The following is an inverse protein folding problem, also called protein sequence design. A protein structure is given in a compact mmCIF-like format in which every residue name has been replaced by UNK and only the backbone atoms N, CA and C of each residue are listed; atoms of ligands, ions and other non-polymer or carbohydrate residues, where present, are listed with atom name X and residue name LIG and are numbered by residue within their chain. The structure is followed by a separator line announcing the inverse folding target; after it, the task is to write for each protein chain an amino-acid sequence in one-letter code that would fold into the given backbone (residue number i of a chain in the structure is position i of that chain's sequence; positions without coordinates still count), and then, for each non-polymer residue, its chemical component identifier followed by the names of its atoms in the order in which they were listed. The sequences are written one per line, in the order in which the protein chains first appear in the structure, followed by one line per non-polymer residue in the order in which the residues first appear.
data_IF_866973321232
#
_entry.id   IF_866973321232
#
_cell.length_a   1.000
_cell.length_b   1.000
_cell.length_c   1.000
_cell.angle_alpha   90.00
_cell.angle_beta   90.00
_cell.angle_gamma   90.00
#
_symmetry.space_group_name_H-M   'P 1'
#
loop_
_entity.id
_entity.type
_entity.pdbx_description
1 polymer ?
#
# COMPACT_ATOMS: atom_id res chain seq x y z
N UNK A 1 -8.53 -0.95 -14.04
CA UNK A 1 -7.89 -1.54 -13.67
C UNK A 1 -8.07 -2.65 -12.64
N UNK A 2 -8.88 -2.81 -12.00
CA UNK A 2 -8.88 -3.17 -10.64
C UNK A 2 -10.29 -4.28 -11.25
N UNK A 3 -10.84 -3.94 -12.22
CA UNK A 3 -11.61 -5.40 -12.88
C UNK A 3 -10.65 -5.77 -13.48
N UNK A 4 -9.82 -5.90 -14.29
CA UNK A 4 -8.85 -6.13 -15.40
C UNK A 4 -7.87 -7.43 -14.19
N UNK A 5 -7.76 -7.47 -13.13
CA UNK A 5 -7.69 -7.65 -12.21
C UNK A 5 -8.42 -8.32 -10.94
N UNK A 6 -9.59 -9.01 -11.75
CA UNK A 6 -10.43 -9.43 -10.69
C UNK A 6 -10.81 -9.05 -9.26
N UNK A 7 -10.73 -7.74 -9.24
CA UNK A 7 -10.70 -7.00 -7.53
C UNK A 7 -12.25 -6.93 -7.31
N UNK A 8 -13.12 -7.56 -6.43
CA UNK A 8 -14.36 -7.44 -6.48
C UNK A 8 -15.84 -8.41 -7.25
N UNK A 9 -14.64 -9.60 -7.72
CA UNK A 9 -15.54 -10.05 -8.95
C UNK A 9 -15.41 -9.35 -10.21
N UNK A 10 -14.79 -8.35 -10.36
CA UNK A 10 -15.14 -7.32 -11.51
C UNK A 10 -16.24 -6.52 -11.38
N UNK A 11 -16.98 -6.30 -10.62
CA UNK A 11 -18.17 -5.20 -10.47
C UNK A 11 -17.89 -3.87 -10.43
N UNK A 12 -17.88 -3.57 -11.44
CA UNK A 12 -17.44 -1.26 -11.24
C UNK A 12 -18.21 -1.03 -10.55
N UNK A 13 -19.48 -1.23 -9.96
CA UNK A 13 -20.06 -0.21 -9.18
C UNK A 13 -19.83 -0.24 -7.48
N UNK A 14 -18.81 -1.85 -7.46
CA UNK A 14 -18.53 -2.11 -5.98
C UNK A 14 -17.05 -1.50 -6.09
N UNK A 15 -16.04 -1.69 -7.37
CA UNK A 15 -15.24 -1.03 -7.28
C UNK A 15 -15.03 0.29 -7.30
N UNK A 16 -16.13 1.48 -7.63
CA UNK A 16 -16.52 2.90 -7.37
C UNK A 16 -16.32 2.82 -6.27
N UNK A 17 -17.39 2.21 -5.21
CA UNK A 17 -17.33 2.40 -3.91
C UNK A 17 -16.74 2.33 -3.26
N UNK A 18 -15.40 1.51 -3.20
CA UNK A 18 -14.17 0.96 -2.75
C UNK A 18 -13.34 1.87 -2.99
N UNK A 19 -13.40 3.05 -4.16
CA UNK A 19 -12.26 4.21 -4.78
C UNK A 19 -12.98 5.23 -3.94
N UNK A 20 -14.32 5.53 -3.53
CA UNK A 20 -14.65 7.04 -2.98
C UNK A 20 -14.27 6.29 -1.03
N UNK A 21 -14.82 4.99 -0.71
CA UNK A 21 -14.32 4.59 0.42
C UNK A 21 -12.37 4.85 0.74
N UNK A 22 -11.70 4.78 -0.13
CA UNK A 22 -9.95 5.46 0.18
C UNK A 22 -9.98 6.94 0.57
N UNK A 23 -11.04 7.80 -0.69
CA UNK A 23 -10.83 9.00 -0.54
C UNK A 23 -11.14 9.57 0.78
N UNK A 24 -12.64 8.47 1.66
CA UNK A 24 -12.52 9.25 3.11
C UNK A 24 -11.79 9.02 3.72
N UNK A 25 -11.11 7.61 3.63
CA UNK A 25 -9.59 7.37 4.52
C UNK A 25 -8.83 8.10 4.48
N UNK A 26 -8.22 8.94 2.88
CA UNK A 26 -7.45 9.72 2.93
C UNK A 26 -7.48 11.11 3.47
N UNK A 27 -9.05 11.31 3.94
CA UNK A 27 -9.53 12.63 3.85
C UNK A 27 -9.30 12.29 5.89
N UNK A 28 -9.30 11.50 6.21
CA UNK A 28 -9.50 10.92 7.81
C UNK A 28 -7.79 11.09 8.22
N UNK A 29 -7.23 10.48 7.21
CA UNK A 29 -5.55 10.43 8.03
C UNK A 29 -4.62 12.18 7.68
N UNK A 30 -5.89 12.70 7.56
CA UNK A 30 -5.21 13.82 7.23
C UNK A 30 -4.24 14.68 5.61
N UNK A 31 -4.76 13.99 4.77
CA UNK A 31 -4.00 14.66 3.13
C UNK A 31 -4.59 15.47 3.15
N UNK A 32 -3.69 16.58 2.78
CA UNK A 32 -4.72 17.48 2.44
C UNK A 32 -5.00 17.86 1.10
N UNK A 33 -6.26 17.79 1.05
CA UNK A 33 -6.83 17.61 -0.08
C UNK A 33 -6.80 18.93 -1.30
N UNK A 34 -6.24 20.04 -0.86
CA UNK A 34 -6.29 21.18 -1.80
C UNK A 34 -4.94 20.72 -2.62
N UNK A 35 -4.14 20.23 -2.59
CA UNK A 35 -3.01 19.75 -3.43
C UNK A 35 -3.22 18.32 -4.04
N UNK A 36 -4.59 17.89 -4.11
CA UNK A 36 -4.20 16.45 -4.30
C UNK A 36 -5.56 16.25 -5.32
N UNK A 37 -5.76 15.76 -6.60
CA UNK A 37 -6.61 15.75 -7.48
C UNK A 37 -6.61 13.95 -7.70
N UNK A 38 -7.95 13.72 -7.69
CA UNK A 38 -8.41 12.24 -7.68
C UNK A 38 -8.75 12.40 -8.81
N UNK A 39 -8.59 11.37 -9.88
CA UNK A 39 -8.47 10.96 -11.37
C UNK A 39 -9.39 9.53 -11.19
N UNK A 40 -10.48 9.24 -12.11
CA UNK A 40 -11.18 8.09 -12.13
C UNK A 40 -10.57 7.77 -13.34
N UNK A 41 -9.50 6.50 -13.63
CA UNK A 41 -9.32 6.22 -14.58
C UNK A 41 -10.40 5.56 -16.10
N UNK A 42 -11.09 5.40 -15.86
CA UNK A 42 -12.31 4.80 -16.75
C UNK A 42 -13.05 6.61 -17.40
N UNK A 43 -12.69 7.53 -16.59
CA UNK A 43 -13.57 8.63 -16.84
C UNK A 43 -12.71 9.43 -18.12
N UNK A 44 -11.17 9.63 -17.07
CA UNK A 44 -10.18 10.51 -17.95
C UNK A 44 -9.89 9.15 -19.29
N UNK A 45 -9.77 8.10 -19.03
CA UNK A 45 -9.72 7.04 -20.48
C UNK A 45 -10.60 7.62 -21.88
N UNK A 46 -12.05 7.58 -21.00
CA UNK A 46 -13.03 7.81 -22.11
C UNK A 46 -12.98 9.65 -22.84
N UNK A 47 -12.79 10.42 -21.52
CA UNK A 47 -12.99 11.78 -22.02
C UNK A 47 -11.46 11.87 -23.11
N UNK A 48 -10.20 10.96 -23.24
CA UNK A 48 -9.04 11.29 -24.24
C UNK A 48 -8.80 10.32 -24.76
N UNK A 49 -10.00 9.17 -25.14
CA UNK A 49 -9.97 7.81 -25.46
C UNK A 49 -8.64 7.61 -26.61
N UNK A 50 -8.98 8.92 -27.78
CA UNK A 50 -7.78 8.79 -28.74
C UNK A 50 -6.52 8.54 -28.68
N UNK A 51 -6.26 9.48 -27.71
CA UNK A 51 -4.87 9.58 -26.77
C UNK A 51 -4.47 8.92 -26.36
N UNK A 52 -5.01 7.95 -25.46
CA UNK A 52 -4.85 6.74 -24.26
C UNK A 52 -4.70 5.66 -25.32
N UNK A 53 -5.30 5.30 -25.94
CA UNK A 53 -5.35 3.92 -26.69
C UNK A 53 -4.23 3.95 -27.71
N UNK A 54 -3.97 4.96 -28.44
CA UNK A 54 -3.13 5.35 -29.40
C UNK A 54 -1.56 4.63 -28.71
N UNK A 55 -1.55 5.99 -27.24
CA UNK A 55 -0.07 5.36 -26.11
C UNK A 55 -0.16 3.83 -25.84
N UNK A 56 -1.40 3.09 -25.53
CA UNK A 56 -1.24 1.81 -25.21
C UNK A 56 -1.15 1.50 -26.14
N UNK A 57 -1.43 1.15 -27.38
CA UNK A 57 -0.80 0.33 -28.42
C UNK A 57 0.50 0.85 -29.09
N UNK A 58 0.99 1.79 -28.99
CA UNK A 58 2.05 2.31 -29.37
C UNK A 58 3.39 1.52 -27.87
N UNK A 59 2.80 1.78 -27.09
CA UNK A 59 3.97 0.97 -26.09
C UNK A 59 3.82 -0.64 -26.33
N UNK A 60 2.57 -1.73 -26.65
CA UNK A 60 2.70 -2.45 -27.06
C UNK A 60 3.44 -3.05 -28.19
N UNK A 61 3.42 -2.09 -28.81
CA UNK A 61 3.90 -2.72 -30.07
C UNK A 61 5.83 -2.36 -30.11
N UNK A 62 6.14 -1.57 -29.07
CA UNK A 62 7.41 -1.65 -29.24
C UNK A 62 7.96 -2.26 -28.05
N UNK A 63 7.16 -3.50 -27.43
CA UNK A 63 7.80 -3.85 -25.99
C UNK A 63 7.65 -5.07 -26.31
N UNK A 64 8.43 -6.16 -25.88
CA UNK A 64 8.17 -7.43 -26.21
C UNK A 64 7.22 -8.43 -25.11
N UNK A 65 6.30 -9.37 -25.60
CA UNK A 65 5.78 -10.37 -24.85
C UNK A 65 7.04 -11.02 -23.74
N UNK A 66 8.15 -10.85 -23.55
CA UNK A 66 9.03 -11.69 -22.70
C UNK A 66 9.07 -10.53 -21.59
N UNK A 67 9.17 -9.17 -21.83
CA UNK A 67 9.08 -8.29 -20.87
C UNK A 67 8.01 -7.91 -20.50
N UNK A 68 6.99 -7.80 -21.20
CA UNK A 68 5.47 -7.61 -20.34
C UNK A 68 4.89 -8.59 -19.18
N UNK A 69 5.66 -9.82 -19.52
CA UNK A 69 4.92 -10.74 -18.69
C UNK A 69 5.95 -10.51 -17.48
N UNK A 70 7.20 -9.84 -17.24
CA UNK A 70 7.82 -9.90 -16.22
C UNK A 70 7.26 -8.83 -15.32
N UNK A 71 6.03 -7.88 -15.72
CA UNK A 71 5.79 -7.06 -15.29
C UNK A 71 4.27 -8.04 -14.51
N UNK A 72 3.94 -8.55 -14.94
CA UNK A 72 2.67 -9.76 -14.41
C UNK A 72 2.55 -9.46 -12.58
N UNK A 73 3.96 -9.87 -11.65
CA UNK A 73 3.89 -9.75 -10.46
C UNK A 73 3.44 -8.33 -9.87
N UNK A 74 2.82 -7.42 -10.39
CA UNK A 74 2.34 -6.57 -10.35
C UNK A 74 0.97 -6.66 -9.99
N UNK A 75 0.40 -7.33 -10.64
CA UNK A 75 -0.86 -8.01 -10.01
C UNK A 75 -1.31 -9.02 -9.07
N UNK A 76 -0.23 -9.38 -8.15
CA UNK A 76 0.24 -10.41 -6.90
C UNK A 76 -0.06 -11.84 -7.85
N UNK A 77 0.27 -12.12 -9.41
CA UNK A 77 0.01 -13.40 -9.42
C UNK A 77 1.40 -13.68 -9.61
N UNK A 78 1.72 -15.18 -9.87
CA UNK A 78 2.93 -15.89 -10.44
C UNK A 78 3.05 -16.42 -11.56
N UNK A 79 4.01 -16.18 -12.32
CA UNK A 79 4.20 -16.47 -13.64
C UNK A 79 4.12 -17.87 -14.25
N UNK A 80 3.16 -18.72 -13.01
CA UNK A 80 3.21 -20.14 -13.80
C UNK A 80 1.45 -20.18 -14.30
N UNK A 81 1.63 -20.73 -15.39
CA UNK A 81 0.79 -21.12 -16.50
C UNK A 81 -0.35 -20.28 -17.53
N UNK A 82 -1.16 -20.79 -17.68
CA UNK A 82 -2.40 -19.97 -18.26
C UNK A 82 -2.55 -18.33 -18.04
N UNK A 83 -1.21 -16.86 -18.51
CA UNK A 83 -2.28 -16.03 -18.04
C UNK A 83 -2.99 -15.35 -18.82
N UNK A 84 -4.06 -14.96 -18.08
CA UNK A 84 -5.31 -14.13 -18.99
C UNK A 84 -4.14 -12.71 -19.51
N UNK A 85 -4.93 -12.50 -20.63
CA UNK A 85 -4.40 -11.54 -21.89
C UNK A 85 -4.70 -10.33 -20.54
N UNK A 86 -5.28 -10.19 -20.16
CA UNK A 86 -5.87 -8.89 -19.29
C UNK A 86 -4.18 -8.64 -18.31
N UNK A 87 -3.25 -9.21 -18.20
CA UNK A 87 -1.83 -9.41 -17.52
C UNK A 87 -1.25 -8.29 -18.60
N UNK A 88 -1.56 -8.52 -19.93
CA UNK A 88 -0.68 -8.02 -20.58
C UNK A 88 -1.22 -6.47 -20.92
N UNK A 89 -2.88 -6.10 -21.03
CA UNK A 89 -2.88 -5.33 -21.13
C UNK A 89 -2.72 -4.26 -19.96
N UNK A 90 -2.77 -4.72 -18.69
CA UNK A 90 -2.57 -3.99 -17.70
C UNK A 90 -1.30 -3.41 -17.39
N UNK A 91 -0.15 -4.03 -17.52
CA UNK A 91 0.64 -3.67 -17.68
C UNK A 91 1.46 -2.55 -18.77
N UNK A 92 0.86 -2.66 -19.82
CA UNK A 92 0.67 -1.42 -21.01
C UNK A 92 0.25 -0.22 -20.61
N UNK A 93 -1.32 -0.91 -20.20
CA UNK A 93 -1.82 0.38 -19.86
C UNK A 93 -1.50 1.24 -18.42
N UNK A 94 -0.58 0.55 -16.67
CA UNK A 94 -0.09 1.46 -15.77
C UNK A 94 1.11 2.08 -16.68
N UNK A 95 1.69 1.80 -17.31
CA UNK A 95 2.84 2.16 -17.99
C UNK A 95 2.44 3.60 -18.63
N UNK A 96 1.72 3.30 -19.76
CA UNK A 96 0.92 4.65 -20.45
C UNK A 96 0.09 5.39 -18.92
N UNK A 97 -0.15 5.24 -18.20
CA UNK A 97 -0.89 6.54 -17.33
C UNK A 97 0.02 7.25 -16.82
N UNK A 98 1.44 6.96 -16.47
CA UNK A 98 2.99 8.14 -16.48
C UNK A 98 2.58 8.89 -17.20
N UNK A 99 2.82 8.58 -18.18
CA UNK A 99 2.62 9.63 -19.63
C UNK A 99 1.21 10.28 -19.98
N UNK A 100 0.14 9.85 -19.78
CA UNK A 100 -1.06 10.02 -20.33
C UNK A 100 -1.45 10.99 -18.97
N UNK A 101 -1.20 11.06 -17.47
CA UNK A 101 -1.26 12.29 -16.86
C UNK A 101 -0.39 13.13 -16.67
N UNK A 102 0.61 13.28 -17.70
CA UNK A 102 1.84 14.15 -17.32
C UNK A 102 2.72 14.06 -16.11
N UNK A 103 3.03 12.72 -15.18
CA UNK A 103 3.40 12.31 -14.05
C UNK A 103 5.36 13.15 -14.49
N UNK A 104 5.59 13.64 -14.18
CA UNK A 104 7.06 13.98 -13.18
C UNK A 104 7.90 12.83 -12.31
N UNK A 105 6.59 12.75 -11.60
CA UNK A 105 6.92 11.67 -9.97
C UNK A 105 6.06 10.72 -10.45
N UNK A 106 6.44 9.34 -10.37
CA UNK A 106 6.03 8.17 -10.27
C UNK A 106 5.87 7.48 -9.06
N UNK A 107 5.42 7.69 -7.42
CA UNK A 107 5.26 6.99 -6.44
C UNK A 107 4.53 5.82 -6.09
N UNK A 108 4.81 4.89 -6.42
CA UNK A 108 4.35 3.22 -6.03
C UNK A 108 4.99 2.00 -5.10
N UNK A 109 4.19 1.50 -4.74
CA UNK A 109 5.03 0.20 -3.85
C UNK A 109 6.35 -0.38 -5.06
N UNK A 110 7.13 -1.44 -3.66
CA UNK A 110 8.37 -1.94 -4.48
C UNK A 110 7.71 -2.81 -5.41
N UNK A 111 6.69 -3.70 -5.28
CA UNK A 111 5.61 -4.44 -5.87
C UNK A 111 5.40 -4.01 -7.44
N UNK A 112 5.44 -2.67 -7.75
CA UNK A 112 5.53 -2.17 -8.95
C UNK A 112 6.37 -1.75 -9.73
N UNK A 113 7.52 -1.65 -9.32
CA UNK A 113 9.01 -1.25 -9.74
C UNK A 113 9.09 -1.81 -11.13
N UNK A 114 8.16 -2.88 -11.33
CA UNK A 114 9.08 -3.71 -12.61
C UNK A 114 8.56 -3.30 -14.06
N UNK A 115 7.24 -2.83 -13.78
CA UNK A 115 6.03 -1.60 -14.85
C UNK A 115 6.66 -0.34 -14.92
N UNK A 116 7.30 0.10 -13.91
CA UNK A 116 7.36 1.79 -13.75
C UNK A 116 9.15 1.52 -14.28
N UNK A 117 9.95 0.61 -14.36
CA UNK A 117 11.14 0.84 -15.24
C UNK A 117 10.56 0.66 -16.65
N UNK A 118 9.34 -0.72 -17.19
CA UNK A 118 9.18 -0.41 -18.27
C UNK A 118 8.95 1.03 -18.77
N UNK A 119 8.55 1.99 -18.24
CA UNK A 119 7.60 3.83 -18.58
C UNK A 119 9.56 3.76 -18.85
N UNK A 120 10.30 4.08 -17.76
CA UNK A 120 11.70 4.66 -18.05
C UNK A 120 12.22 4.22 -19.48
N UNK A 121 12.23 3.03 -19.14
CA UNK A 121 12.84 2.39 -21.09
C UNK A 121 12.18 2.90 -21.80
N UNK A 122 10.62 2.63 -22.07
CA UNK A 122 9.64 3.34 -23.11
C UNK A 122 10.16 4.75 -23.51
N UNK A 123 10.28 5.46 -22.36
CA UNK A 123 10.50 7.44 -22.50
C UNK A 123 12.02 7.25 -23.18
N UNK A 124 12.79 5.98 -23.37
CA UNK A 124 14.08 6.26 -23.81
C UNK A 124 14.32 5.79 -25.18
N UNK A 125 13.46 5.03 -26.05
CA UNK A 125 13.49 4.41 -27.34
C UNK A 125 13.21 5.25 -28.74
N UNK A 126 12.67 6.46 -28.17
CA UNK A 126 12.70 7.70 -29.24
C UNK A 126 13.88 8.67 -29.75
N UNK A 127 15.48 7.86 -29.04
CA UNK A 127 16.55 8.72 -28.77
C UNK A 127 17.02 9.99 -28.20
N UNK A 128 16.89 10.39 -29.68
CA UNK A 128 17.42 12.24 -29.65
C UNK A 128 15.58 12.78 -30.17
N UNK A 129 15.06 12.06 -30.53
CA UNK A 129 13.44 12.16 -31.08
C UNK A 129 12.75 12.18 -30.04
N UNK A 130 12.86 12.20 -28.27
CA UNK A 130 11.88 11.78 -27.61
C UNK A 130 10.76 12.32 -27.24
N UNK A 131 10.03 11.29 -27.10
CA UNK A 131 8.46 12.04 -26.96
C UNK A 131 8.08 12.65 -25.93
N UNK A 132 8.63 11.71 -24.68
CA UNK A 132 7.99 11.86 -23.52
C UNK A 132 9.19 12.20 -22.68
N UNK A 133 9.77 12.84 -21.84
CA UNK A 133 10.36 13.10 -20.62
C UNK A 133 10.46 11.83 -19.70
N UNK A 134 11.55 10.90 -19.12
CA UNK A 134 12.28 9.96 -18.84
C UNK A 134 11.53 10.20 -17.10
N UNK A 135 10.07 9.20 -16.44
CA UNK A 135 9.85 9.73 -14.98
C UNK A 135 10.86 9.26 -14.25
N UNK A 136 10.61 10.18 -13.11
CA UNK A 136 11.18 9.68 -12.01
C UNK A 136 10.93 8.84 -11.00
N UNK A 137 10.84 7.43 -10.48
CA UNK A 137 10.77 7.04 -9.78
C UNK A 137 10.81 6.60 -8.21
N UNK A 138 9.79 6.82 -7.62
CA UNK A 138 9.87 6.18 -5.94
C UNK A 138 9.16 5.48 -6.05
N UNK A 139 10.03 3.98 -5.61
CA UNK A 139 9.58 3.19 -4.91
C UNK A 139 9.79 2.98 -3.22
N UNK A 140 8.17 2.71 -2.89
CA UNK A 140 8.52 2.65 -1.28
C UNK A 140 7.96 1.12 -0.85
N UNK A 141 8.40 1.29 0.61
CA UNK A 141 8.49 -0.33 1.12
C UNK A 141 7.29 -0.83 1.38
N UNK A 142 7.29 -1.91 1.08
CA UNK A 142 5.69 -2.43 1.57
C UNK A 142 5.79 -3.39 2.68
N UNK A 143 4.83 -2.30 4.14
CA UNK A 143 4.16 -3.39 4.59
C UNK A 143 3.66 -4.82 4.99
N UNK A 144 4.81 -5.48 5.45
CA UNK A 144 4.28 -7.39 5.68
C UNK A 144 3.03 -7.42 6.44
N UNK A 145 2.84 -8.57 5.67
CA UNK A 145 1.12 -8.98 7.05
C UNK A 145 2.15 -9.67 8.53
N UNK A 146 1.17 -9.83 9.25
CA UNK A 146 1.37 -10.00 10.67
C UNK A 146 1.97 -11.18 10.93
N UNK A 147 2.22 -12.16 9.81
CA UNK A 147 2.29 -13.73 9.90
C UNK A 147 3.28 -13.71 9.49
N UNK A 148 4.30 -14.27 9.79
CA UNK A 148 5.51 -14.89 9.47
C UNK A 148 5.81 -15.39 8.22
N UNK A 149 6.79 -14.79 7.55
CA UNK A 149 7.32 -15.21 6.42
C UNK A 149 6.12 -14.13 5.25
N UNK A 150 4.58 -13.39 5.86
CA UNK A 150 4.10 -12.85 4.82
C UNK A 150 4.10 -11.79 4.18
N UNK A 151 5.12 -11.71 3.23
CA UNK A 151 6.01 -10.45 2.57
C UNK A 151 4.79 -9.45 2.13
N UNK A 152 3.63 -9.03 2.14
CA UNK A 152 2.52 -8.33 1.97
C UNK A 152 1.06 -8.68 2.81
N UNK A 153 0.52 -8.10 3.33
CA UNK A 153 -0.75 -7.88 3.77
C UNK A 153 -1.91 -8.28 2.93
N UNK A 154 -2.81 -9.33 3.06
CA UNK A 154 -3.74 -9.96 2.29
C UNK A 154 -5.07 -9.83 2.82
N UNK A 155 -5.97 -9.58 1.76
CA UNK A 155 -7.35 -9.57 1.99
C UNK A 155 -7.78 -10.81 2.44
N UNK A 156 -7.45 -12.27 1.81
CA UNK A 156 -8.24 -13.42 1.95
C UNK A 156 -7.60 -13.86 2.94
N UNK A 157 -6.90 -13.09 4.11
CA UNK A 157 -6.53 -13.88 5.74
C UNK A 157 -6.29 -11.95 5.90
N UNK A 158 -8.08 -11.74 6.61
CA UNK A 158 -8.27 -10.77 7.87
C UNK A 158 -7.30 -10.66 8.94
N UNK A 159 -6.92 -11.69 9.63
CA UNK A 159 -6.39 -11.51 10.52
C UNK A 159 -4.62 -11.27 10.48
N UNK A 160 -4.27 -11.30 9.03
CA UNK A 160 -2.82 -11.07 9.38
C UNK A 160 -2.94 -9.46 8.82
N UNK A 161 -3.53 -9.06 8.46
CA UNK A 161 -3.70 -7.53 8.31
C UNK A 161 -4.24 -6.67 8.86
N UNK A 162 -3.93 -5.64 9.42
CA UNK A 162 -4.67 -4.20 9.85
C UNK A 162 -5.05 -3.29 9.10
N UNK A 163 -6.82 -3.15 8.99
CA UNK A 163 -7.51 -2.50 8.23
C UNK A 163 -7.64 -1.12 8.89
N UNK A 164 -7.85 -0.22 7.95
CA UNK A 164 -8.06 0.97 7.96
C UNK A 164 -9.02 1.59 9.09
N UNK A 165 -10.48 0.82 9.66
CA UNK A 165 -11.93 0.34 9.71
C UNK A 165 -11.56 -0.35 11.31
N UNK A 166 -10.58 -1.26 11.74
CA UNK A 166 -10.51 -2.09 12.72
C UNK A 166 -10.56 -1.21 13.85
N UNK A 167 -11.56 -1.69 15.15
CA UNK A 167 -11.83 -1.36 15.82
C UNK A 167 -10.52 -1.45 17.44
N UNK A 168 -10.22 -0.68 17.78
CA UNK A 168 -8.89 -0.72 19.36
C UNK A 168 -9.05 -2.00 19.40
N UNK A 169 -10.27 -3.25 19.71
CA UNK A 169 -10.40 -4.45 20.05
C UNK A 169 -9.31 -5.34 18.72
N UNK A 170 -10.23 -5.22 17.62
CA UNK A 170 -9.49 -6.08 16.73
C UNK A 170 -7.93 -5.58 16.84
N UNK A 171 -7.37 -4.48 16.73
CA UNK A 171 -6.13 -4.23 16.96
C UNK A 171 -5.15 -4.50 17.72
N UNK A 172 -5.39 -4.67 18.83
CA UNK A 172 -5.10 -5.41 20.19
C UNK A 172 -4.95 -6.76 20.10
N UNK A 173 -6.17 -7.54 19.44
CA UNK A 173 -6.03 -8.86 19.12
C UNK A 173 -5.05 -9.56 18.05
N UNK A 174 -5.20 -8.84 16.87
CA UNK A 174 -4.36 -8.44 15.77
C UNK A 174 -2.79 -8.43 16.28
N UNK A 175 -2.22 -7.79 16.97
CA UNK A 175 -1.04 -7.54 17.21
C UNK A 175 -0.41 -8.45 18.55
N UNK A 176 -1.50 -8.73 19.49
CA UNK A 176 -0.88 -9.74 20.10
C UNK A 176 -0.61 -10.99 19.65
N UNK A 177 -1.35 -11.72 18.24
CA UNK A 177 -1.43 -12.77 17.83
C UNK A 177 0.22 -12.69 16.91
N UNK A 178 0.45 -11.23 16.81
CA UNK A 178 1.43 -11.14 15.03
C UNK A 178 2.59 -11.84 16.02
N UNK A 179 3.27 -12.31 14.42
CA UNK A 179 5.11 -13.18 14.87
C UNK A 179 5.86 -11.44 15.17
N UNK A 180 6.40 -12.01 16.31
CA UNK A 180 7.36 -11.04 16.68
C UNK A 180 8.25 -12.16 17.65
N UNK A 181 9.31 -12.50 16.98
CA UNK A 181 10.21 -13.59 17.75
C UNK A 181 11.47 -12.23 18.91
N UNK A 182 11.85 -13.02 19.82
CA UNK A 182 12.65 -12.67 20.65
C UNK A 182 13.83 -12.12 20.01
N UNK A 183 14.53 -10.77 20.00
CA UNK A 183 15.94 -10.73 19.74
C UNK A 183 15.71 -9.78 17.76
N UNK A 184 14.76 -10.98 17.10
CA UNK A 184 14.97 -11.05 15.41
C UNK A 184 14.39 -9.55 15.38
N UNK A 185 15.06 -9.42 14.33
CA UNK A 185 14.41 -7.78 13.78
C UNK A 185 13.90 -8.17 12.42
N UNK A 186 15.29 -8.91 11.34
CA UNK A 186 14.48 -9.09 10.24
C UNK A 186 13.31 -9.87 10.31
N UNK A 187 12.62 -9.34 9.07
CA UNK A 187 11.23 -9.92 8.94
C UNK A 187 10.38 -9.91 9.72
N UNK A 188 10.17 -9.22 10.66
CA UNK A 188 9.53 -9.08 11.80
C UNK A 188 8.78 -7.73 11.87
N UNK A 189 7.45 -8.16 11.87
CA UNK A 189 6.24 -7.13 11.33
C UNK A 189 6.20 -5.92 11.89
N UNK A 190 6.26 -6.25 13.40
CA UNK A 190 6.09 -5.17 14.05
C UNK A 190 7.49 -4.13 14.60
N UNK A 191 8.55 -4.38 13.98
CA UNK A 191 9.39 -3.69 13.77
C UNK A 191 9.35 -2.82 12.23
N UNK A 192 9.01 -3.43 11.24
CA UNK A 192 8.75 -3.22 10.24
C UNK A 192 7.71 -1.76 10.33
N UNK A 193 6.74 -2.11 11.63
CA UNK A 193 5.76 -0.94 11.40
C UNK A 193 6.25 0.11 12.11
N UNK A 194 7.29 -0.09 12.79
CA UNK A 194 7.92 1.27 14.35
C UNK A 194 8.84 1.90 13.08
N UNK A 195 9.44 1.22 12.29
CA UNK A 195 10.47 1.43 11.19
C UNK A 195 9.76 2.43 10.53
N UNK A 196 8.56 2.04 9.40
CA UNK A 196 8.41 2.73 8.61
C UNK A 196 7.35 3.44 8.87
N UNK A 197 6.40 3.08 9.68
CA UNK A 197 5.05 3.83 10.03
C UNK A 197 4.84 4.61 11.19
N UNK A 198 5.28 4.16 12.48
CA UNK A 198 4.95 4.38 13.93
C UNK A 198 6.09 5.56 13.90
N UNK A 199 7.41 5.64 13.99
CA UNK A 199 8.32 6.87 13.87
C UNK A 199 8.08 7.91 13.67
N UNK A 200 7.98 7.37 11.73
CA UNK A 200 7.59 8.64 11.13
C UNK A 200 6.36 9.33 11.55
N UNK A 201 5.62 8.66 11.76
CA UNK A 201 4.19 9.70 12.00
C UNK A 201 3.66 10.32 13.09
N UNK A 202 4.68 9.38 14.25
CA UNK A 202 4.66 9.82 15.96
C UNK A 202 6.04 10.47 16.41
N UNK A 203 7.03 10.28 15.88
CA UNK A 203 8.54 10.62 16.70
C UNK A 203 9.10 9.74 17.56
N UNK A 204 8.54 9.48 18.35
CA UNK A 204 8.23 8.71 19.22
C UNK A 204 7.29 7.06 19.67
N UNK A 205 8.12 6.04 20.73
CA UNK A 205 7.69 4.99 20.95
C UNK A 205 7.47 4.87 22.56
N UNK A 206 6.46 5.22 23.34
CA UNK A 206 6.59 4.97 24.82
C UNK A 206 6.02 3.38 25.12
N UNK A 207 6.71 2.81 25.72
CA UNK A 207 6.88 1.41 26.15
C UNK A 207 6.71 1.39 27.73
N UNK A 208 5.81 0.96 28.08
CA UNK A 208 5.06 0.72 29.69
C UNK A 208 5.91 -0.53 30.27
N UNK A 209 6.74 -0.58 31.09
CA UNK A 209 7.03 -2.06 31.98
C UNK A 209 6.89 -1.62 33.29
N UNK A 210 6.76 -2.91 34.05
CA UNK A 210 6.93 -2.88 35.13
C UNK A 210 8.35 -2.55 35.61
N UNK A 211 8.40 -2.31 36.92
CA UNK A 211 9.87 -1.35 37.69
C UNK A 211 10.42 -2.61 37.67
N UNK A 212 10.32 -4.03 37.43
CA UNK A 212 11.13 -5.19 38.21
C UNK A 212 11.81 -5.45 36.75
N UNK A 213 11.18 -4.71 35.27
CA UNK A 213 11.25 -5.43 34.36
C UNK A 213 12.24 -4.02 33.20
N UNK A 214 12.84 -3.11 34.28
CA UNK A 214 13.32 -1.88 33.86
C UNK A 214 12.65 -0.41 33.90
N UNK A 215 11.78 -0.80 34.37
CA UNK A 215 10.77 0.39 34.29
C UNK A 215 10.34 1.18 32.60
N UNK A 216 9.19 1.98 32.58
CA UNK A 216 8.66 2.71 31.40
C UNK A 216 10.63 3.79 30.51
N UNK A 217 9.95 2.96 29.26
CA UNK A 217 10.51 3.60 28.33
C UNK A 217 10.46 4.39 26.96
N UNK A 218 10.98 5.46 26.74
CA UNK A 218 10.37 6.14 25.59
C UNK A 218 11.47 6.24 24.82
N UNK A 219 10.85 5.80 23.47
CA UNK A 219 12.20 5.98 22.52
C UNK A 219 11.65 6.98 21.24
N UNK A 220 12.78 7.81 20.93
CA UNK A 220 12.65 8.79 20.00
C UNK A 220 13.52 8.43 18.36
N UNK A 221 14.02 6.89 18.57
CA UNK A 221 14.65 6.97 17.36
C UNK A 221 14.60 5.68 17.37
N UNK A 222 14.42 4.93 16.09
CA UNK A 222 14.47 3.79 15.47
C UNK A 222 15.56 2.89 15.85
N UNK A 223 16.65 3.05 15.59
CA UNK A 223 17.86 3.00 16.10
C UNK A 223 18.13 2.20 17.21
N UNK A 224 17.87 3.28 18.23
CA UNK A 224 17.86 2.51 19.41
C UNK A 224 16.80 1.61 20.38
N UNK A 225 15.67 1.89 19.67
CA UNK A 225 14.92 0.68 19.88
C UNK A 225 15.10 -0.69 19.13
N UNK A 226 15.55 -0.55 17.68
CA UNK A 226 16.46 -1.83 17.36
C UNK A 226 17.46 -2.75 17.85
N UNK A 227 18.39 -2.10 18.80
CA UNK A 227 19.71 -2.42 19.50
C UNK A 227 18.90 -2.90 20.54
N UNK A 228 18.30 -2.54 21.23
CA UNK A 228 17.34 -3.07 22.60
C UNK A 228 16.76 -4.16 22.35
N UNK A 229 16.30 -4.04 21.28
CA UNK A 229 15.37 -5.61 20.99
C UNK A 229 16.10 -6.61 20.81
N UNK A 230 17.55 -6.15 19.45
CA UNK A 230 18.46 -7.31 19.38
C UNK A 230 19.21 -7.75 20.42
N UNK A 231 19.33 -7.08 21.45
CA UNK A 231 19.88 -7.34 22.71
C UNK A 231 19.74 -7.92 23.69
N UNK A 232 17.87 -8.06 23.48
CA UNK A 232 17.03 -8.49 24.09
C UNK A 232 16.41 -7.82 25.14
N UNK A 233 16.99 -6.46 25.84
CA UNK A 233 16.88 -5.76 26.81
C UNK A 233 15.38 -5.58 26.65
N UNK A 234 14.58 -5.25 25.68
CA UNK A 234 12.97 -5.14 25.04
C UNK A 234 12.62 -6.51 24.51
N UNK A 235 11.60 -7.06 25.53
CA UNK A 235 10.98 -8.26 25.01
C UNK A 235 9.58 -8.11 24.26
N UNK A 236 9.53 -9.02 23.45
CA UNK A 236 8.02 -8.72 22.67
C UNK A 236 6.86 -8.74 23.82
N UNK A 237 6.79 -8.74 24.84
CA UNK A 237 5.28 -8.65 25.87
C UNK A 237 5.64 -6.91 25.85
N UNK A 238 6.33 -6.35 26.19
CA UNK A 238 6.36 -5.20 26.36
C UNK A 238 5.99 -4.02 24.79
N UNK A 239 6.64 -4.26 23.82
CA UNK A 239 6.62 -4.06 22.73
C UNK A 239 5.22 -4.19 22.15
N UNK A 240 4.73 -5.04 22.14
CA UNK A 240 3.27 -5.51 21.01
C UNK A 240 2.30 -4.49 21.95
N UNK A 241 2.38 -4.44 23.46
CA UNK A 241 0.98 -3.54 23.91
C UNK A 241 1.45 -1.95 23.64
N UNK A 242 2.86 -1.45 23.07
CA UNK A 242 3.18 -0.27 22.93
C UNK A 242 2.80 -0.24 21.36
N UNK A 243 3.39 -1.13 20.37
CA UNK A 243 2.74 -0.68 19.15
C UNK A 243 1.03 -0.60 19.06
N UNK A 244 0.46 -2.01 19.87
CA UNK A 244 -1.26 -1.81 19.69
C UNK A 244 -1.54 -0.18 20.58
N UNK A 245 -0.93 0.55 20.98
CA UNK A 245 -1.59 1.46 21.64
C UNK A 245 -1.02 2.90 20.34
N UNK A 246 0.39 2.73 19.66
CA UNK A 246 0.79 3.35 18.60
C UNK A 246 -0.14 3.57 17.31
N UNK A 247 -0.55 2.46 17.01
CA UNK A 247 -1.63 1.99 15.90
C UNK A 247 -2.60 2.96 15.98
N UNK A 248 -3.12 2.39 17.45
CA UNK A 248 -4.78 2.50 17.59
C UNK A 248 -5.00 4.44 17.92
N UNK A 249 -3.81 5.17 18.27
CA UNK A 249 -3.54 6.29 18.07
C UNK A 249 -3.36 7.30 16.83
N UNK A 250 -2.66 6.68 15.88
CA UNK A 250 -2.98 6.69 14.22
C UNK A 250 -4.31 6.20 13.39
N UNK A 251 -4.84 5.32 14.08
CA UNK A 251 -6.14 5.09 13.45
C UNK A 251 -7.11 5.91 13.84
N UNK A 252 -7.16 6.62 15.06
CA UNK A 252 -8.30 6.63 15.71
C UNK A 252 -8.86 8.28 14.99
N UNK A 253 -8.49 8.90 14.32
CA UNK A 253 -9.00 9.94 13.50
C UNK A 253 -10.46 9.55 12.24
N UNK A 254 -9.14 8.14 12.04
CA UNK A 254 -10.32 7.58 10.88
C UNK A 254 -11.34 6.78 11.23
N UNK A 255 -11.36 6.13 12.78
CA UNK A 255 -12.10 5.59 12.96
C UNK A 255 -13.24 6.93 13.51
N UNK A 256 -13.08 8.05 14.60
CA UNK A 256 -13.85 9.50 14.42
C UNK A 256 -14.47 9.84 13.27
N UNK A 257 -14.06 9.62 11.68
CA UNK A 257 -14.70 10.03 10.36
C UNK A 257 -15.93 9.67 10.33
N UNK A 258 -15.49 8.16 10.05
CA UNK A 258 -15.95 7.21 9.47
C UNK A 258 -17.28 6.94 10.86
N UNK A 259 -17.63 7.22 11.80
CA UNK A 259 -18.40 7.18 12.81
C UNK A 259 -19.35 8.57 12.71
N UNK A 260 -18.75 9.54 12.74
CA UNK A 260 -19.77 10.67 12.70
C UNK A 260 -20.03 11.79 11.37
N UNK A 261 -19.78 11.43 10.06
CA UNK A 261 -20.03 11.53 8.71
C UNK A 261 -20.58 10.60 8.16
N UNK A 262 -21.79 11.31 7.98
CA UNK A 262 -22.66 10.62 7.38
C UNK A 262 -22.39 9.72 6.11
N UNK A 263 -21.76 10.61 5.09
CA UNK A 263 -21.57 9.70 3.80
C UNK A 263 -20.24 8.94 3.84
N UNK A 264 -19.46 9.11 4.87
CA UNK A 264 -18.48 7.63 5.18
C UNK A 264 -18.46 6.75 6.03
N UNK A 265 -20.12 7.05 6.90
CA UNK A 265 -20.23 5.80 7.45
C UNK A 265 -21.10 5.21 6.66
N UNK A 266 -21.83 5.55 5.39
CA UNK A 266 -22.83 4.80 4.39
C UNK A 266 -22.00 3.87 3.59
N UNK A 267 -20.49 4.15 2.95
CA UNK A 267 -20.09 3.54 2.56
C UNK A 267 -19.37 2.52 3.36
N UNK A 268 -18.48 2.93 4.09
CA UNK A 268 -18.42 2.01 5.29
C UNK A 268 -19.68 0.24 5.70
N UNK A 269 -20.60 0.55 5.55
CA UNK A 269 -21.53 -0.19 5.45
C UNK A 269 -21.89 -0.92 4.19
N UNK A 270 -21.69 0.08 3.45
CA UNK A 270 -21.74 -0.75 1.82
C UNK A 270 -20.57 -1.82 1.70
N UNK A 271 -19.36 -1.19 2.02
CA UNK A 271 -17.94 -1.84 1.93
C UNK A 271 -18.16 -3.41 3.04
N UNK A 272 -18.39 -3.15 4.35
CA UNK A 272 -18.77 -4.33 4.94
C UNK A 272 -19.38 -5.21 4.32
N UNK A 273 -20.57 -5.40 3.12
CA UNK A 273 -21.11 -6.41 2.66
C UNK A 273 -20.58 -6.85 1.39
N UNK A 274 -19.74 -6.46 1.12
CA UNK A 274 -18.42 -6.47 -0.09
C UNK A 274 -17.43 -7.49 0.60
N UNK A 275 -16.89 -8.65 1.74
CA UNK A 275 -16.46 -8.81 2.49
C UNK A 275 -16.76 -10.78 2.18
#
# INVERSE_FOLDING_TARGET
FAMLNHKLGGDLAKIRTVGEYFIEVWRAVGMDLTRVRFLWASEEIHRRSTEYWTLVMDIASKTTLSRVNRCQTIMGRNQSGDAPASGVMYACMQCADIFFLGADICQLGMDQRKVNMLAREYAEMGGKKRRYKKPIILSHHMLPGLKQGQEKMSKSDPSSSIFMEDSTHEVNAKIKKAFCPPGVVEGNPLLEYLRYLIFPKLGRLEVLRKAQDGGNVTYSAWERLRADYEEGSLHPGDLKPAVARALNTILAPVREHFATDPHAKALLAKIKKFR
#
